data_IF_068543646228
#
_entry.id   IF_068543646228
#
_cell.length_a   1.000
_cell.length_b   1.000
_cell.length_c   1.000
_cell.angle_alpha   90.00
_cell.angle_beta   90.00
_cell.angle_gamma   90.00
#
_symmetry.space_group_name_H-M   'P 1'
#
loop_
_entity.id
_entity.type
_entity.pdbx_description
1 polymer ?
#
# COMPACT_ATOMS: atom_id res chain seq x y z
N UNK A 1 -3.93 -0.15 -13.68
CA UNK A 1 -4.97 0.28 -14.42
C UNK A 1 -5.28 0.23 -15.88
N UNK A 2 -4.30 0.80 -16.68
CA UNK A 2 -5.25 1.18 -17.48
C UNK A 2 -5.57 -0.24 -18.72
N UNK A 3 -5.55 -1.09 -17.94
CA UNK A 3 -6.31 -2.76 -18.84
C UNK A 3 -7.45 -3.01 -17.80
N UNK A 4 -7.94 -2.11 -16.95
CA UNK A 4 -8.83 -2.31 -16.61
C UNK A 4 -8.70 -3.08 -15.01
N UNK A 5 -7.55 -3.32 -14.46
CA UNK A 5 -7.00 -4.20 -13.46
C UNK A 5 -7.78 -2.58 -12.72
N UNK A 6 -7.32 -3.53 -10.94
CA UNK A 6 -7.74 -2.99 -9.89
C UNK A 6 -6.21 -2.64 -9.09
N UNK A 7 -5.81 -1.51 -8.53
CA UNK A 7 -4.35 -1.66 -7.94
C UNK A 7 -4.68 -1.52 -6.35
N UNK A 8 -3.87 -1.46 -5.68
CA UNK A 8 -3.04 -1.23 -4.10
C UNK A 8 -1.89 -0.98 -4.05
N UNK A 9 -1.79 -0.07 -2.98
CA UNK A 9 -0.71 0.85 -2.65
C UNK A 9 -0.61 0.91 -1.20
N UNK A 10 0.30 0.05 -0.55
CA UNK A 10 0.45 0.18 0.75
C UNK A 10 1.60 1.22 1.36
N UNK A 11 1.69 2.34 1.40
CA UNK A 11 2.64 3.32 1.72
C UNK A 11 2.83 3.30 2.87
N UNK A 12 3.88 2.58 3.25
CA UNK A 12 4.66 2.69 4.77
C UNK A 12 5.44 3.33 4.50
N UNK A 13 5.99 3.94 3.28
CA UNK A 13 7.18 5.57 3.97
C UNK A 13 6.33 6.41 3.73
N UNK A 14 4.87 6.34 3.90
CA UNK A 14 4.45 7.80 3.58
C UNK A 14 4.81 9.18 2.80
N UNK A 15 5.29 8.61 2.03
CA UNK A 15 6.22 9.52 0.94
C UNK A 15 5.38 9.70 -0.45
N UNK A 16 4.00 8.85 -0.80
CA UNK A 16 3.15 8.78 -1.95
C UNK A 16 2.73 10.14 -2.25
N UNK A 17 3.37 10.92 -3.05
CA UNK A 17 2.99 12.34 -3.78
C UNK A 17 1.45 11.98 -5.28
N UNK A 18 0.09 11.79 -4.75
CA UNK A 18 -0.95 11.85 -5.39
C UNK A 18 -0.64 12.53 -6.45
N UNK A 19 -0.04 14.05 -6.83
CA UNK A 19 -0.22 14.48 -8.16
C UNK A 19 0.79 13.89 -9.04
N UNK A 20 1.93 14.02 -8.26
CA UNK A 20 2.74 12.84 -9.09
C UNK A 20 2.35 11.66 -9.55
N UNK A 21 1.54 11.09 -8.77
CA UNK A 21 1.54 9.56 -9.72
C UNK A 21 0.26 9.72 -11.01
N UNK A 22 -0.30 11.12 -10.72
CA UNK A 22 -1.41 11.63 -11.34
C UNK A 22 -0.88 11.29 -12.95
N UNK A 23 0.27 12.38 -12.55
CA UNK A 23 1.07 12.98 -13.98
C UNK A 23 1.82 11.78 -14.62
N UNK A 24 1.81 10.77 -13.67
CA UNK A 24 2.71 9.56 -14.41
C UNK A 24 1.18 8.89 -15.22
N UNK A 25 0.28 9.23 -14.97
CA UNK A 25 -1.29 8.28 -15.33
C UNK A 25 -1.97 7.23 -14.45
N UNK A 26 -1.47 7.10 -13.47
CA UNK A 26 -2.30 6.35 -12.45
C UNK A 26 -3.59 7.21 -12.26
N UNK A 27 -4.46 6.51 -11.96
CA UNK A 27 -6.07 6.72 -11.54
C UNK A 27 -5.91 6.81 -10.02
N UNK A 28 -6.06 7.83 -9.41
CA UNK A 28 -5.73 7.95 -8.06
C UNK A 28 -6.99 8.13 -7.39
N UNK A 29 -8.26 8.31 -8.25
CA UNK A 29 -9.60 7.90 -7.24
C UNK A 29 -10.27 6.42 -7.07
N UNK A 30 -9.38 5.07 -8.16
CA UNK A 30 -9.31 4.12 -7.99
C UNK A 30 -8.37 3.03 -7.48
N UNK A 31 -6.88 4.05 -7.11
CA UNK A 31 -6.43 3.76 -6.46
C UNK A 31 -6.52 3.15 -4.76
N UNK A 32 -6.61 2.39 -4.41
CA UNK A 32 -6.72 1.49 -2.93
C UNK A 32 -5.87 1.93 -2.23
N UNK A 33 -5.35 2.84 -1.54
CA UNK A 33 -3.70 3.77 -0.71
C UNK A 33 -4.43 3.20 0.91
N UNK A 34 -3.09 2.69 1.19
CA UNK A 34 -3.12 2.37 3.22
C UNK A 34 -1.79 3.24 3.12
N UNK A 35 -1.81 3.43 4.68
CA UNK A 35 -0.62 4.46 5.10
C UNK A 35 -0.87 3.51 6.36
N UNK A 36 -0.13 2.19 6.98
CA UNK A 36 -0.45 1.37 8.05
C UNK A 36 0.45 2.17 8.75
N UNK A 37 0.33 1.69 10.06
CA UNK A 37 1.62 2.42 11.49
C UNK A 37 2.58 1.09 11.59
N UNK A 38 1.83 -0.24 11.46
CA UNK A 38 2.81 -0.92 11.47
C UNK A 38 3.18 -2.26 10.29
N UNK A 39 4.53 -2.52 10.24
CA UNK A 39 4.96 -4.01 9.55
C UNK A 39 3.95 -5.00 9.55
N UNK A 40 3.48 -5.14 11.00
CA UNK A 40 2.21 -6.31 11.28
C UNK A 40 1.09 -5.96 10.29
N UNK A 41 0.11 -4.73 10.25
CA UNK A 41 -0.64 -3.81 10.11
C UNK A 41 -0.46 -4.35 8.79
N UNK A 42 0.65 -3.66 7.68
CA UNK A 42 0.90 -3.42 6.58
C UNK A 42 0.43 -5.22 5.73
N UNK A 43 1.22 -5.88 6.13
CA UNK A 43 1.01 -7.44 5.82
C UNK A 43 -0.17 -7.88 5.79
N UNK A 44 -1.06 -7.63 7.25
CA UNK A 44 -2.58 -8.02 7.49
C UNK A 44 -3.56 -7.40 6.12
N UNK A 45 -3.35 -6.32 6.04
CA UNK A 45 -4.11 -5.66 5.08
C UNK A 45 -3.40 -6.25 3.48
N UNK A 46 -2.23 -6.13 3.22
CA UNK A 46 -1.54 -7.28 1.98
C UNK A 46 -2.39 -8.52 1.33
N UNK A 47 -2.47 -9.22 2.73
CA UNK A 47 -2.85 -10.89 3.17
C UNK A 47 -4.67 -10.81 3.11
N UNK A 48 -5.11 -10.00 3.73
CA UNK A 48 -6.70 -9.61 3.35
C UNK A 48 -7.22 -9.40 2.16
N UNK A 49 -6.31 -8.08 1.34
CA UNK A 49 -6.51 -7.85 0.16
C UNK A 49 -5.91 -9.01 -0.95
N UNK A 50 -5.65 -9.78 -1.08
CA UNK A 50 -5.22 -11.06 -1.15
C UNK A 50 -6.12 -11.83 -1.39
N UNK A 51 -6.46 -12.46 -0.67
CA UNK A 51 -7.60 -13.39 -0.21
C UNK A 51 -8.97 -13.08 -0.63
N UNK A 52 -9.16 -11.37 -0.73
CA UNK A 52 -10.57 -11.08 -1.01
C UNK A 52 -10.22 -11.32 -3.10
N UNK A 53 -9.03 -11.28 -3.72
CA UNK A 53 -9.33 -11.30 -4.99
C UNK A 53 -9.80 -10.38 -6.20
N UNK A 54 -9.87 -9.20 -5.21
CA UNK A 54 -10.23 -8.15 -5.88
C UNK A 54 -8.98 -7.44 -6.00
N UNK A 55 -7.76 -7.95 -6.11
CA UNK A 55 -7.08 -6.86 -6.63
C UNK A 55 -6.12 -7.38 -7.28
N UNK A 56 -5.96 -7.11 -8.35
CA UNK A 56 -5.02 -7.83 -9.40
C UNK A 56 -3.32 -7.49 -9.35
N UNK A 57 -3.17 -6.09 -8.46
CA UNK A 57 -1.43 -6.03 -8.13
C UNK A 57 -1.51 -5.00 -7.23
N UNK A 58 -0.99 -5.21 -6.45
CA UNK A 58 -0.50 -4.97 -4.96
C UNK A 58 0.95 -4.38 -4.66
N UNK A 59 1.39 -3.29 -4.27
CA UNK A 59 2.62 -2.62 -4.13
C UNK A 59 2.74 -2.14 -2.58
N UNK A 60 3.66 -2.54 -2.16
CA UNK A 60 4.35 -2.33 -0.81
C UNK A 60 5.58 -1.36 -0.74
N UNK A 61 5.54 -0.03 -0.94
CA UNK A 61 6.58 0.97 -0.28
C UNK A 61 6.65 1.72 0.98
N UNK A 62 8.02 0.88 1.65
CA UNK A 62 8.67 0.11 1.02
C UNK A 62 8.59 -1.26 2.58
N UNK A 63 9.26 -2.37 2.11
CA UNK A 63 10.15 -3.10 3.06
C UNK A 63 10.84 -2.78 4.00
N UNK A 64 11.40 -1.49 4.19
CA UNK A 64 12.16 -0.96 5.07
C UNK A 64 11.67 -0.25 5.78
N UNK A 65 10.62 0.27 5.65
CA UNK A 65 9.60 0.85 6.45
C UNK A 65 8.36 -0.41 7.03
N UNK A 66 8.68 -1.67 7.19
CA UNK A 66 7.90 -2.18 7.62
C UNK A 66 8.20 -2.21 9.20
N UNK A 67 8.06 -1.50 9.80
CA UNK A 67 8.70 -1.62 11.19
C UNK A 67 8.04 -2.30 11.90
N UNK A 68 8.63 -3.35 13.18
CA UNK A 68 7.65 -4.26 13.62
C UNK A 68 6.98 -3.33 15.00
N UNK A 69 5.85 -3.82 15.35
CA UNK A 69 5.15 -3.11 16.04
C UNK A 69 6.10 -3.14 17.69
N UNK A 70 6.42 -4.15 18.05
CA UNK A 70 7.57 -4.03 19.38
C UNK A 70 8.47 -2.85 19.00
N UNK A 71 9.38 -3.05 17.51
CA UNK A 71 10.41 -1.58 17.88
C UNK A 71 9.45 -0.32 17.48
N UNK A 72 8.44 0.35 17.29
CA UNK A 72 7.28 1.25 17.47
C UNK A 72 7.42 1.33 18.60
N UNK A 73 6.89 0.36 19.40
CA UNK A 73 6.02 0.52 21.31
C UNK A 73 7.78 0.92 21.82
N UNK A 74 8.75 0.59 21.42
CA UNK A 74 10.22 0.58 22.16
C UNK A 74 10.35 -0.82 23.06
N UNK A 75 10.08 -1.64 22.78
CA UNK A 75 10.64 -3.20 23.29
C UNK A 75 11.50 -3.67 23.01
#
# INVERSE_FOLDING_TARGET
QREGKTCAFIDAEHALDPVYAKKLGVDIDALLVSQPDTGEQALEICDALARSGAIDVMVVDSVAALTPKAEIEGE
#
